data_IF_676096262103
#
_entry.id   IF_676096262103
#
_cell.length_a   1.000
_cell.length_b   1.000
_cell.length_c   1.000
_cell.angle_alpha   90.00
_cell.angle_beta   90.00
_cell.angle_gamma   90.00
#
_symmetry.space_group_name_H-M   'P 1'
#
loop_
_entity.id
_entity.type
_entity.pdbx_description
1 polymer ?
#
# COMPACT_ATOMS: atom_id res chain seq x y z
N UNK A 1 -1.02 -3.54 -17.23
CA UNK A 1 -0.76 -3.46 -15.51
C UNK A 1 0.76 -2.75 -15.19
N UNK A 2 0.25 -1.65 -15.26
CA UNK A 2 1.58 -0.84 -14.64
C UNK A 2 1.74 -1.69 -13.19
N UNK A 3 3.27 -1.76 -12.85
CA UNK A 3 3.66 -2.26 -11.88
C UNK A 3 4.21 -1.95 -10.67
N UNK A 4 3.67 -1.12 -10.00
CA UNK A 4 4.56 0.03 -9.44
C UNK A 4 4.64 -0.62 -8.19
N UNK A 5 5.74 0.00 -7.86
CA UNK A 5 6.37 -0.98 -6.15
C UNK A 5 6.78 0.11 -5.58
N UNK A 6 6.05 0.24 -4.21
CA UNK A 6 6.22 1.17 -3.40
C UNK A 6 7.21 0.31 -2.25
N UNK A 7 7.25 1.29 -0.84
CA UNK A 7 7.78 1.04 0.74
C UNK A 7 6.68 0.74 1.14
N UNK A 8 6.55 0.13 2.57
CA UNK A 8 5.59 0.41 3.39
C UNK A 8 6.25 1.53 4.55
N UNK A 9 5.33 2.47 4.59
CA UNK A 9 6.03 3.83 5.34
C UNK A 9 6.06 3.58 6.73
N UNK A 10 4.47 3.32 6.90
CA UNK A 10 3.86 3.24 8.72
C UNK A 10 2.90 2.43 8.77
N UNK A 11 2.49 1.49 9.45
CA UNK A 11 1.59 0.42 10.03
C UNK A 11 0.62 0.98 10.92
N UNK A 12 -0.62 1.27 11.07
CA UNK A 12 -1.55 1.64 12.12
C UNK A 12 -2.97 0.75 12.33
N UNK A 13 -2.22 0.10 13.18
CA UNK A 13 -3.62 -1.10 12.68
C UNK A 13 -3.90 -1.70 10.92
N UNK A 14 -5.38 -1.76 11.07
CA UNK A 14 -5.46 -1.65 9.31
C UNK A 14 -5.23 -0.72 8.57
N UNK A 15 -4.78 0.51 8.58
CA UNK A 15 -4.14 1.48 7.95
C UNK A 15 -2.71 1.46 7.80
N UNK A 16 -2.71 1.41 6.16
CA UNK A 16 -1.09 1.07 6.11
C UNK A 16 -0.28 2.57 5.16
N UNK A 17 0.14 2.76 5.21
CA UNK A 17 0.65 3.97 4.59
C UNK A 17 1.63 3.80 3.75
N UNK A 18 2.00 3.78 2.62
CA UNK A 18 2.50 3.29 1.12
C UNK A 18 3.48 4.62 0.82
N UNK A 19 4.61 4.62 0.90
CA UNK A 19 5.49 5.18 -0.06
C UNK A 19 5.73 5.16 -1.32
N UNK A 20 5.66 5.58 -2.25
CA UNK A 20 6.72 5.86 -3.92
C UNK A 20 7.90 6.31 -4.16
N UNK A 21 8.24 6.28 -5.27
CA UNK A 21 9.69 6.76 -5.36
C UNK A 21 9.47 7.77 -6.37
N UNK A 22 9.65 9.01 -5.72
CA UNK A 22 9.17 10.50 -6.89
C UNK A 22 9.67 9.88 -8.05
N UNK A 23 8.53 10.91 -9.05
CA UNK A 23 7.98 10.88 -10.51
C UNK A 23 7.56 9.61 -10.85
N UNK A 24 7.31 8.29 -10.03
CA UNK A 24 6.08 7.92 -10.47
C UNK A 24 4.87 8.27 -10.08
N UNK A 25 4.48 7.33 -10.94
CA UNK A 25 2.50 7.56 -10.94
C UNK A 25 1.82 6.86 -10.37
N UNK A 26 1.61 8.03 -9.16
CA UNK A 26 0.68 6.99 -7.94
C UNK A 26 -0.48 6.47 -8.15
N UNK A 27 -0.66 5.49 -7.24
CA UNK A 27 -1.45 4.78 -7.74
C UNK A 27 -3.07 5.46 -7.17
N UNK A 28 -4.14 5.16 -8.34
CA UNK A 28 -5.46 6.41 -7.87
C UNK A 28 -6.11 5.56 -6.62
N UNK A 29 -6.67 6.22 -6.09
CA UNK A 29 -7.83 5.96 -5.23
C UNK A 29 -8.74 5.20 -5.17
N UNK A 30 -9.65 4.08 -4.95
CA UNK A 30 -9.47 2.49 -4.97
C UNK A 30 -8.85 1.85 -6.09
N UNK A 31 -7.39 2.18 -6.08
CA UNK A 31 -6.86 0.51 -6.53
C UNK A 31 -6.41 0.08 -5.59
N UNK A 32 -6.15 -1.22 -5.94
CA UNK A 32 -5.79 -2.28 -5.11
C UNK A 32 -4.28 -1.92 -5.24
N UNK A 33 -3.29 -2.59 -4.38
CA UNK A 33 -2.02 -2.86 -4.12
C UNK A 33 -1.87 -4.34 -3.51
N UNK A 34 -1.27 -5.46 -3.75
CA UNK A 34 -1.04 -6.59 -3.25
C UNK A 34 0.21 -6.57 -2.52
N UNK A 35 0.60 -7.02 -1.11
CA UNK A 35 2.25 -7.53 -0.89
C UNK A 35 1.94 -8.47 -0.37
N UNK A 36 2.79 -9.05 -0.71
CA UNK A 36 3.50 -10.73 -0.77
C UNK A 36 3.82 -11.00 0.48
N UNK A 37 3.49 -11.74 1.89
CA UNK A 37 3.96 -11.84 2.73
C UNK A 37 4.97 -13.24 2.81
N UNK A 38 5.78 -12.85 4.23
CA UNK A 38 7.17 -14.14 3.90
C UNK A 38 6.34 -15.66 4.27
N UNK A 39 5.13 -15.94 4.35
CA UNK A 39 4.32 -17.54 4.15
C UNK A 39 3.89 -17.29 2.86
N UNK A 40 3.88 -16.50 1.82
CA UNK A 40 3.08 -16.80 0.31
C UNK A 40 1.69 -16.42 0.18
N UNK A 41 1.11 -15.46 1.50
CA UNK A 41 -0.05 -15.00 1.45
C UNK A 41 0.04 -13.96 0.76
N UNK A 42 -1.13 -13.43 0.31
CA UNK A 42 -1.54 -12.29 -0.38
C UNK A 42 -2.28 -11.12 0.39
N UNK A 43 -1.63 -9.99 1.19
CA UNK A 43 -2.25 -8.84 2.00
C UNK A 43 -2.69 -8.47 0.74
N UNK A 44 -4.56 -7.68 0.39
CA UNK A 44 -4.60 -6.42 -0.80
C UNK A 44 -4.59 -5.13 0.20
N UNK A 45 -4.22 -4.18 -0.34
CA UNK A 45 -4.69 -2.79 0.39
C UNK A 45 -5.29 -2.35 -0.52
N UNK A 46 -6.37 -1.48 -0.22
CA UNK A 46 -7.44 -0.45 -0.84
C UNK A 46 -6.51 1.17 -0.49
N UNK A 47 -6.06 1.60 -1.30
CA UNK A 47 -5.87 3.06 -1.85
C UNK A 47 -7.35 4.48 -1.31
N UNK A 48 -6.95 4.08 0.22
CA UNK A 48 -8.12 5.47 0.27
C UNK A 48 -8.10 6.67 -0.05
N UNK A 49 -6.58 7.31 0.13
CA UNK A 49 -6.16 8.54 0.13
C UNK A 49 -4.83 9.01 -0.37
N UNK A 50 -4.97 10.17 -0.78
CA UNK A 50 -3.00 10.55 -1.40
C UNK A 50 -2.77 11.55 -0.02
N UNK A 51 -1.74 11.22 0.85
CA UNK A 51 -1.53 12.14 1.85
C UNK A 51 -0.17 13.21 1.83
N UNK A 52 0.20 13.25 0.76
CA UNK A 52 1.47 13.74 0.39
C UNK A 52 2.50 13.01 0.06
N UNK A 53 3.48 13.56 -0.45
CA UNK A 53 5.01 13.54 -0.63
C UNK A 53 5.32 11.78 -0.99
N UNK A 54 4.41 11.56 -2.56
CA UNK A 54 4.41 10.33 -2.93
C UNK A 54 4.07 9.27 -1.89
N UNK A 55 3.23 9.55 -1.30
CA UNK A 55 2.93 8.86 0.06
C UNK A 55 1.31 8.40 0.03
N UNK A 56 0.49 6.96 -0.30
CA UNK A 56 -0.57 7.29 -0.12
C UNK A 56 -1.27 6.31 0.96
N UNK A 57 -2.24 6.34 1.80
CA UNK A 57 -2.48 6.02 2.73
C UNK A 57 -3.79 4.66 2.43
N UNK A 58 -3.29 3.52 2.63
CA UNK A 58 -4.10 2.59 2.12
C UNK A 58 -4.94 1.67 3.08
N UNK A 59 -6.04 0.98 3.19
CA UNK A 59 -6.62 0.31 4.61
C UNK A 59 -6.51 -1.11 3.99
N UNK A 60 -5.70 -2.60 4.91
CA UNK A 60 -6.33 -3.47 3.96
C UNK A 60 -7.31 -3.95 4.52
N UNK A 61 -7.16 -5.05 3.53
CA UNK A 61 -8.96 -5.99 3.51
C UNK A 61 -8.68 -7.03 4.55
N UNK A 62 -7.23 -7.23 4.92
CA UNK A 62 -7.11 -8.58 6.16
C UNK A 62 -6.15 -8.27 6.84
N UNK A 63 -6.43 -8.80 8.06
CA UNK A 63 -5.11 -8.89 9.25
C UNK A 63 -3.66 -8.21 9.06
N UNK A 64 -2.78 -7.49 9.39
CA UNK A 64 -2.06 -6.84 9.06
C UNK A 64 -1.05 -7.26 10.13
N UNK A 65 -1.65 -7.90 10.70
CA UNK A 65 -0.60 -9.05 12.04
C UNK A 65 0.48 -9.62 11.30
N UNK A 66 1.79 -9.47 11.77
CA UNK A 66 3.11 -10.24 10.87
C UNK A 66 3.39 -9.42 9.74
N UNK A 67 3.46 -8.11 9.39
CA UNK A 67 3.78 -7.20 8.36
C UNK A 67 5.37 -6.60 9.02
#
# INVERSE_FOLDING_TARGET
MAKVTGRVAQIIGPVIDVEFETGVELPRIYDSLEITRKDGSLLVLEVQSHIGEDTVRTISMDSTDGL
#
